data_IF_275150035872
#
_entry.id   IF_275150035872
#
_cell.length_a   1.000
_cell.length_b   1.000
_cell.length_c   1.000
_cell.angle_alpha   90.00
_cell.angle_beta   90.00
_cell.angle_gamma   90.00
#
_symmetry.space_group_name_H-M   'P 1'
#
loop_
_entity.id
_entity.type
_entity.pdbx_description
1 polymer ?
#
# COMPACT_ATOMS: atom_id res chain seq x y z
N UNK A 1 -7.10 27.86 -17.35
CA UNK A 1 -6.64 26.62 -17.12
C UNK A 1 -7.15 26.08 -15.87
N UNK A 2 -8.24 25.37 -16.17
CA UNK A 2 -8.86 24.42 -15.22
C UNK A 2 -8.33 22.69 -15.01
N UNK A 3 -7.48 23.11 -13.36
CA UNK A 3 -7.13 21.44 -13.25
C UNK A 3 -7.98 20.80 -12.68
N UNK A 4 -8.41 19.84 -13.47
CA UNK A 4 -9.23 18.42 -13.06
C UNK A 4 -8.28 17.50 -12.16
N UNK A 5 -8.88 17.95 -10.94
CA UNK A 5 -8.11 16.70 -10.16
C UNK A 5 -9.30 15.88 -10.29
N UNK A 6 -8.38 14.68 -11.40
CA UNK A 6 -9.32 13.63 -11.27
C UNK A 6 -9.36 12.80 -9.88
N UNK A 7 -10.27 12.93 -9.04
CA UNK A 7 -10.58 11.73 -7.97
C UNK A 7 -10.86 10.61 -8.52
N UNK A 8 -10.38 9.95 -8.60
CA UNK A 8 -10.37 8.28 -9.18
C UNK A 8 -11.32 8.21 -8.36
N UNK A 9 -12.72 7.16 -8.61
CA UNK A 9 -13.63 6.46 -7.87
C UNK A 9 -12.33 5.42 -7.07
N UNK A 10 -11.81 5.87 -5.75
CA UNK A 10 -11.47 4.63 -4.87
C UNK A 10 -12.68 3.92 -4.65
N UNK A 11 -12.70 3.02 -4.79
CA UNK A 11 -13.98 1.59 -4.46
C UNK A 11 -13.10 1.28 -3.09
N UNK A 12 -14.20 1.68 -1.62
CA UNK A 12 -14.12 1.77 -0.63
C UNK A 12 -13.72 0.37 0.00
N UNK A 13 -13.09 -0.52 -1.33
CA UNK A 13 -13.02 -1.96 -1.27
C UNK A 13 -11.67 -2.23 -1.66
N UNK A 14 -10.88 -1.37 -2.19
CA UNK A 14 -9.35 -1.55 -3.02
C UNK A 14 -8.85 -1.32 -2.43
N UNK A 15 -8.75 -0.52 -0.92
CA UNK A 15 -7.61 -0.23 -0.59
C UNK A 15 -7.40 -1.59 1.00
N UNK A 16 -8.66 -2.24 1.48
CA UNK A 16 -8.93 -3.48 2.17
C UNK A 16 -8.09 -4.18 1.52
N UNK A 17 -8.80 -4.87 0.19
CA UNK A 17 -7.92 -6.03 -1.19
C UNK A 17 -6.29 -5.37 -0.93
N UNK A 18 -6.33 -4.19 -0.75
CA UNK A 18 -4.57 -4.14 -0.95
C UNK A 18 -3.94 -4.38 0.27
N UNK A 19 -4.36 -4.09 1.83
CA UNK A 19 -4.07 -4.42 3.28
C UNK A 19 -3.93 -6.14 2.69
N UNK A 20 -4.76 -6.85 2.53
CA UNK A 20 -5.12 -7.86 2.55
C UNK A 20 -3.70 -8.93 1.74
N UNK A 21 -3.62 -8.09 0.55
CA UNK A 21 -2.59 -8.40 -0.46
C UNK A 21 -1.26 -8.32 0.37
N UNK A 22 -1.27 -7.48 1.01
CA UNK A 22 0.47 -7.31 1.61
C UNK A 22 0.47 -8.26 2.99
N UNK A 23 -0.17 -8.36 3.05
CA UNK A 23 -0.44 -9.54 4.74
C UNK A 23 -0.27 -10.44 3.95
N UNK A 24 -0.66 -11.05 3.17
CA UNK A 24 -0.77 -12.25 2.34
C UNK A 24 1.22 -12.70 1.88
N UNK A 25 1.44 -11.09 1.09
CA UNK A 25 2.89 -11.49 0.61
C UNK A 25 3.52 -11.12 2.04
N UNK A 26 3.89 -10.79 2.97
CA UNK A 26 4.48 -10.62 3.73
C UNK A 26 4.36 -11.64 4.80
N UNK A 27 3.41 -12.55 4.92
CA UNK A 27 2.93 -14.24 5.56
C UNK A 27 3.91 -14.88 4.53
N UNK A 28 3.83 -15.10 3.65
CA UNK A 28 4.66 -16.25 2.34
C UNK A 28 5.86 -15.43 1.98
N UNK A 29 6.43 -14.90 2.50
CA UNK A 29 7.74 -13.81 2.24
C UNK A 29 9.13 -15.09 2.81
N UNK A 30 9.04 -15.68 4.38
CA UNK A 30 9.74 -16.65 4.20
C UNK A 30 10.26 -18.23 3.68
N UNK A 31 8.84 -18.29 3.00
CA UNK A 31 8.66 -19.67 1.73
C UNK A 31 9.12 -19.08 0.53
N UNK A 32 9.21 -17.68 0.03
CA UNK A 32 9.70 -17.01 -1.20
C UNK A 32 11.19 -17.28 -1.14
N UNK A 33 11.61 -17.90 -2.30
CA UNK A 33 13.04 -18.01 -2.85
C UNK A 33 13.51 -16.73 -3.77
N UNK A 34 14.63 -16.54 -3.37
CA UNK A 34 15.50 -14.60 -4.35
C UNK A 34 14.92 -14.91 -5.52
N UNK A 35 14.65 -15.46 -6.94
CA UNK A 35 14.27 -15.45 -7.71
C UNK A 35 12.15 -14.71 -7.47
N UNK A 36 11.83 -15.31 -6.15
CA UNK A 36 10.36 -14.85 -6.54
C UNK A 36 10.21 -13.45 -5.91
N UNK A 37 11.11 -13.24 -5.29
CA UNK A 37 11.23 -11.87 -4.47
C UNK A 37 11.26 -11.19 -5.54
N UNK A 38 12.49 -11.19 -6.59
CA UNK A 38 12.70 -10.48 -7.47
C UNK A 38 11.45 -10.33 -8.75
N UNK A 39 11.31 -11.40 -8.84
CA UNK A 39 10.06 -11.38 -9.91
C UNK A 39 8.68 -11.04 -9.40
N UNK A 40 8.04 -10.79 -7.66
CA UNK A 40 7.08 -10.12 -7.29
C UNK A 40 7.91 -8.40 -7.06
N UNK A 41 8.94 -8.16 -7.45
CA UNK A 41 9.77 -6.84 -6.91
C UNK A 41 9.96 -6.32 -8.51
N UNK A 42 9.36 -6.83 -9.46
CA UNK A 42 9.37 -6.56 -10.50
C UNK A 42 7.48 -6.20 -11.07
N UNK A 43 6.59 -7.37 -10.29
CA UNK A 43 5.75 -7.13 -10.61
C UNK A 43 4.62 -6.39 -10.15
N UNK A 44 5.45 -5.87 -8.67
CA UNK A 44 4.98 -4.43 -8.06
C UNK A 44 5.34 -3.81 -7.89
N UNK A 45 4.66 -2.64 -8.01
CA UNK A 45 5.31 -1.28 -7.80
C UNK A 45 6.43 -1.43 -6.29
N UNK A 46 7.46 -0.93 -6.32
CA UNK A 46 8.70 -1.24 -4.90
C UNK A 46 8.08 0.11 -4.28
N UNK A 47 7.80 1.01 -4.60
CA UNK A 47 7.50 2.22 -3.78
C UNK A 47 6.17 2.14 -3.49
N UNK A 48 4.95 1.78 -4.09
CA UNK A 48 3.95 1.83 -3.54
C UNK A 48 3.89 0.56 -2.33
N UNK A 49 4.76 -0.61 -2.44
CA UNK A 49 5.25 -1.80 -1.85
C UNK A 49 5.82 -1.09 -0.38
N UNK A 50 6.69 -0.15 -0.34
CA UNK A 50 7.24 0.61 0.59
C UNK A 50 6.07 1.34 1.73
N UNK A 51 5.64 2.24 0.88
CA UNK A 51 4.82 3.12 1.65
C UNK A 51 3.63 2.71 2.20
N UNK A 52 2.82 1.44 1.55
CA UNK A 52 1.86 0.58 2.26
C UNK A 52 2.93 -0.19 3.39
N UNK A 53 3.82 -0.43 3.54
CA UNK A 53 4.57 -1.10 4.82
C UNK A 53 4.88 -0.33 5.44
N UNK A 54 5.10 0.86 5.54
CA UNK A 54 5.34 2.16 6.13
C UNK A 54 4.07 2.28 7.12
N UNK A 55 3.08 2.47 5.91
CA UNK A 55 1.15 2.82 6.31
C UNK A 55 0.81 1.89 7.32
N UNK A 56 1.15 0.58 6.96
CA UNK A 56 0.18 -0.84 8.02
C UNK A 56 1.45 -0.35 9.58
N UNK A 57 2.64 -0.03 9.09
CA UNK A 57 3.55 -0.19 10.57
C UNK A 57 3.44 1.31 11.44
N UNK A 58 2.94 2.27 10.55
CA UNK A 58 2.25 3.62 11.10
C UNK A 58 1.10 3.09 12.06
N UNK A 59 -0.01 2.56 11.31
CA UNK A 59 -1.39 2.61 11.75
C UNK A 59 -1.46 1.24 13.04
N UNK A 60 -0.36 0.20 12.58
CA UNK A 60 -0.08 -1.30 13.86
C UNK A 60 0.37 -0.21 15.25
N UNK A 61 1.43 1.02 14.90
CA UNK A 61 1.67 2.41 16.38
C UNK A 61 0.47 2.80 16.45
N UNK A 62 -0.47 3.40 15.84
CA UNK A 62 -1.39 4.06 16.33
C UNK A 62 -0.93 5.78 15.20
N UNK A 63 0.76 5.88 14.80
CA UNK A 63 0.76 6.89 14.09
C UNK A 63 0.11 7.04 12.45
N UNK A 64 -1.42 7.78 12.85
CA UNK A 64 -1.86 7.73 11.56
C UNK A 64 -2.22 9.57 11.47
N UNK A 65 -1.68 9.92 10.18
CA UNK A 65 -2.35 11.26 10.29
C UNK A 65 -4.23 11.43 10.00
N UNK A 66 -4.41 12.14 10.81
CA UNK A 66 -6.24 12.68 10.76
C UNK A 66 -6.35 12.32 9.23
N UNK A 67 -7.48 12.52 8.51
CA UNK A 67 -7.63 13.15 7.05
C UNK A 67 -8.13 14.37 7.15
N UNK A 68 -8.37 15.22 8.30
CA UNK A 68 -8.41 16.94 8.72
C UNK A 68 -7.12 17.88 8.71
N UNK A 69 -6.24 16.88 9.14
CA UNK A 69 -4.74 16.98 8.66
C UNK A 69 -4.23 17.28 7.35
N UNK A 70 -4.93 16.94 6.22
CA UNK A 70 -4.56 16.67 5.23
C UNK A 70 -5.45 17.55 4.16
N UNK A 71 -6.83 18.04 4.41
CA UNK A 71 -7.34 19.12 3.90
C UNK A 71 -7.82 20.32 3.69
N UNK A 72 -6.28 20.80 4.29
CA UNK A 72 -6.05 22.29 4.74
C UNK A 72 -4.79 23.40 3.46
#
# INVERSE_FOLDING_TARGET
>A
MTTQTTTRPTSPLALEEAKDAVIKLKSIKPFLTRADEETLGILIDKELVSNLSKSLSEAQRGEYEPLESILE
#
